data_IF_612896543747
#
_entry.id   IF_612896543747
#
_cell.length_a   1.000
_cell.length_b   1.000
_cell.length_c   1.000
_cell.angle_alpha   90.00
_cell.angle_beta   90.00
_cell.angle_gamma   90.00
#
_symmetry.space_group_name_H-M   'P 1'
#
loop_
_entity.id
_entity.type
_entity.pdbx_description
1 polymer ?
#
# COMPACT_ATOMS: atom_id res chain seq x y z
N UNK A 1 2.78 22.38 2.40
CA UNK A 1 2.78 21.41 1.19
C UNK A 1 3.18 20.48 1.84
N UNK A 2 2.40 19.67 1.28
CA UNK A 2 2.71 18.11 2.16
C UNK A 2 2.87 16.66 0.73
N UNK A 3 3.22 15.67 1.00
CA UNK A 3 3.69 15.16 -0.09
C UNK A 3 3.42 13.27 0.38
N UNK A 4 3.32 12.63 -0.52
CA UNK A 4 3.37 11.50 -0.26
C UNK A 4 3.55 10.43 -1.45
N UNK A 5 3.90 9.07 -0.75
CA UNK A 5 4.41 8.25 -1.96
C UNK A 5 3.62 6.94 -2.06
N UNK A 6 3.04 6.08 -2.37
CA UNK A 6 2.58 4.60 -3.13
C UNK A 6 3.64 3.87 -2.31
N UNK A 7 2.53 2.70 -1.94
CA UNK A 7 3.46 0.92 -2.26
C UNK A 7 4.06 0.89 -3.34
N UNK A 8 3.43 0.61 -4.33
CA UNK A 8 4.18 0.37 -5.34
C UNK A 8 5.42 0.85 -5.98
N UNK A 9 5.38 2.37 -5.88
CA UNK A 9 6.93 2.70 -6.41
C UNK A 9 7.91 2.92 -5.16
N UNK A 10 6.95 2.24 -3.71
CA UNK A 10 8.53 1.38 -2.94
C UNK A 10 8.81 0.35 -3.48
N UNK A 11 7.90 -0.69 -4.09
CA UNK A 11 8.36 -2.03 -3.97
C UNK A 11 8.72 -2.59 -5.35
N UNK A 12 8.11 -1.90 -6.42
CA UNK A 12 8.30 -2.18 -7.56
C UNK A 12 9.41 -1.44 -8.22
N UNK A 13 10.59 -2.13 -9.10
CA UNK A 13 11.36 -0.90 -9.91
C UNK A 13 11.05 -1.23 -11.43
N UNK A 14 11.55 -0.56 -12.08
CA UNK A 14 11.73 -0.68 -14.12
C UNK A 14 12.61 -1.99 -14.20
N UNK A 15 13.14 -2.81 -13.44
CA UNK A 15 12.94 -4.38 -13.92
C UNK A 15 12.19 -5.06 -13.75
N UNK A 16 11.10 -4.90 -13.24
CA UNK A 16 9.69 -5.51 -12.89
C UNK A 16 8.68 -5.61 -14.79
N UNK A 17 9.33 -4.13 -15.34
CA UNK A 17 8.26 -3.63 -16.01
C UNK A 17 9.23 -4.46 -17.52
N UNK A 18 9.95 -5.22 -17.67
CA UNK A 18 10.60 -5.81 -18.48
C UNK A 18 9.64 -6.97 -19.59
N UNK A 19 8.44 -7.65 -18.53
CA UNK A 19 7.34 -8.46 -19.41
C UNK A 19 5.98 -7.54 -19.51
N UNK A 20 6.29 -6.70 -19.46
CA UNK A 20 5.01 -5.04 -20.09
C UNK A 20 3.66 -5.81 -19.60
N UNK A 21 3.81 -6.25 -18.14
CA UNK A 21 2.38 -6.53 -17.25
C UNK A 21 1.87 -5.20 -17.16
N UNK A 22 0.46 -5.00 -17.83
CA UNK A 22 -0.37 -3.72 -17.83
C UNK A 22 -0.29 -3.19 -16.50
N UNK A 23 -0.35 -3.86 -15.47
CA UNK A 23 -0.59 -4.17 -13.75
C UNK A 23 0.37 -3.00 -13.43
N UNK A 24 1.18 -3.43 -14.24
CA UNK A 24 2.35 -2.07 -13.60
C UNK A 24 2.42 -1.16 -14.12
N UNK A 25 1.76 -0.68 -15.11
CA UNK A 25 1.34 0.95 -15.54
C UNK A 25 0.66 1.48 -14.69
N UNK A 26 1.30 2.74 -14.43
CA UNK A 26 0.94 3.65 -13.52
C UNK A 26 1.28 5.19 -14.01
N UNK A 27 0.72 6.13 -13.34
CA UNK A 27 1.34 7.64 -13.21
C UNK A 27 1.91 8.37 -12.17
N UNK A 28 2.49 8.47 -11.86
CA UNK A 28 4.05 8.58 -12.47
C UNK A 28 4.37 6.92 -12.76
N UNK A 29 5.59 7.25 -13.49
CA UNK A 29 5.59 5.71 -13.90
C UNK A 29 6.45 5.07 -12.85
N UNK A 30 6.77 3.70 -12.80
CA UNK A 30 7.50 3.42 -11.90
C UNK A 30 9.06 3.42 -12.22
N UNK A 31 9.80 3.50 -11.45
CA UNK A 31 11.26 4.20 -11.41
C UNK A 31 12.40 3.48 -11.24
N UNK A 32 13.60 3.99 -11.56
CA UNK A 32 14.96 2.57 -11.55
C UNK A 32 15.07 2.36 -9.87
N UNK A 33 15.92 1.39 -9.37
CA UNK A 33 16.31 0.92 -8.28
C UNK A 33 17.07 2.37 -7.05
N UNK A 34 17.35 3.24 -8.10
CA UNK A 34 18.31 4.56 -7.62
C UNK A 34 16.82 5.64 -7.50
N UNK A 35 16.33 5.12 -7.65
CA UNK A 35 14.69 6.29 -7.61
C UNK A 35 13.97 5.84 -6.55
N UNK A 36 13.49 4.16 -6.01
CA UNK A 36 13.32 3.46 -5.16
C UNK A 36 14.04 3.35 -3.72
N UNK A 37 15.56 3.82 -3.89
CA UNK A 37 15.81 3.88 -2.80
C UNK A 37 16.03 5.10 -2.10
N UNK A 38 15.90 6.27 -2.91
CA UNK A 38 15.67 7.65 -2.50
C UNK A 38 14.21 7.72 -1.70
N UNK A 39 13.08 7.20 -2.47
CA UNK A 39 11.54 7.49 -1.69
C UNK A 39 12.00 6.96 -0.24
N UNK A 40 12.75 5.53 -0.32
CA UNK A 40 12.49 5.03 0.86
C UNK A 40 13.68 5.87 1.91
N UNK A 41 14.34 6.52 1.58
CA UNK A 41 15.22 7.29 2.29
C UNK A 41 14.36 8.33 2.64
N UNK A 42 13.35 9.14 1.69
CA UNK A 42 12.47 10.15 2.15
C UNK A 42 11.97 9.40 3.29
N UNK A 43 10.89 8.79 2.90
CA UNK A 43 10.24 8.12 4.22
C UNK A 43 10.59 7.83 5.31
N UNK A 44 12.01 7.51 5.72
CA UNK A 44 12.77 7.49 6.40
C UNK A 44 13.02 8.79 7.07
N UNK A 45 13.18 9.65 6.50
CA UNK A 45 13.84 10.96 7.10
C UNK A 45 12.43 11.91 6.94
N UNK A 46 11.35 11.36 6.85
CA UNK A 46 10.39 12.61 7.05
C UNK A 46 9.87 13.56 5.93
N UNK A 47 10.70 13.64 4.96
CA UNK A 47 10.81 14.06 3.57
C UNK A 47 9.27 14.00 3.12
N UNK A 48 8.67 12.20 3.11
CA UNK A 48 7.24 12.05 2.66
C UNK A 48 6.75 12.38 4.10
N UNK A 49 5.40 12.74 3.73
CA UNK A 49 4.41 13.27 5.07
C UNK A 49 3.41 11.71 5.10
N UNK A 50 2.88 10.76 4.13
CA UNK A 50 2.29 10.12 4.41
C UNK A 50 2.30 8.77 3.40
N UNK A 51 1.75 7.76 3.14
CA UNK A 51 0.97 6.35 2.62
C UNK A 51 0.34 6.50 2.16
N UNK A 52 -0.25 6.69 0.83
CA UNK A 52 -1.32 6.81 -0.17
C UNK A 52 -1.46 5.62 -1.07
N UNK A 53 -2.57 4.78 -1.39
CA UNK A 53 -2.58 3.65 -2.20
C UNK A 53 -2.23 3.88 -3.17
N UNK A 54 -3.35 4.93 -3.88
CA UNK A 54 -3.20 5.25 -5.21
C UNK A 54 -4.36 3.95 -6.24
N UNK A 55 -4.98 3.23 -5.07
CA UNK A 55 -5.93 2.61 -5.51
C UNK A 55 -6.74 2.56 -6.89
N UNK A 56 -6.98 2.67 -7.97
CA UNK A 56 -7.70 2.68 -9.19
C UNK A 56 -7.90 0.83 -9.66
N UNK A 57 -8.97 0.49 -9.19
CA UNK A 57 -9.36 -0.81 -9.76
C UNK A 57 -10.39 -0.26 -11.38
N UNK A 58 -9.67 -1.15 -12.42
CA UNK A 58 -10.09 -1.42 -13.39
C UNK A 58 -10.55 -2.95 -14.37
N UNK A 59 -11.37 -3.22 -14.88
CA UNK A 59 -11.52 -4.21 -15.30
C UNK A 59 -10.53 -5.11 -16.33
N UNK A 60 -10.57 -6.12 -16.12
CA UNK A 60 -10.01 -7.19 -17.19
C UNK A 60 -9.88 -6.98 -18.30
N UNK A 61 -10.99 -6.58 -19.05
CA UNK A 61 -10.55 -6.09 -20.73
C UNK A 61 -9.79 -4.90 -20.83
N UNK A 62 -9.95 -4.31 -19.44
CA UNK A 62 -9.15 -2.76 -19.83
C UNK A 62 -7.93 -3.13 -19.60
N UNK A 63 -7.51 -4.21 -18.77
CA UNK A 63 -6.18 -4.61 -18.49
C UNK A 63 -5.21 -5.53 -19.48
N UNK A 64 -6.07 -6.09 -20.21
CA UNK A 64 -5.65 -7.64 -21.54
C UNK A 64 -5.07 -6.60 -22.50
N UNK A 65 -5.30 -5.68 -22.93
CA UNK A 65 -5.13 -4.61 -23.92
C UNK A 65 -2.86 -4.77 -24.24
N UNK A 66 -2.83 -4.10 -25.41
CA UNK A 66 -1.36 -3.48 -25.10
C UNK A 66 -1.19 -2.52 -24.20
N UNK A 67 0.25 -3.31 -23.86
CA UNK A 67 0.92 -1.96 -22.46
C UNK A 67 0.50 -0.62 -22.60
N UNK A 68 1.00 0.29 -24.30
CA UNK A 68 0.51 1.07 -24.63
C UNK A 68 -0.79 1.79 -24.62
N UNK A 69 -2.24 1.14 -24.59
CA UNK A 69 -3.23 0.98 -24.65
C UNK A 69 -4.00 0.65 -23.35
N UNK A 70 -3.28 0.39 -22.73
CA UNK A 70 -3.71 -0.30 -21.32
C UNK A 70 -3.86 1.06 -20.62
N UNK A 71 -5.19 1.06 -19.62
CA UNK A 71 -5.40 2.28 -18.82
C UNK A 71 -4.25 2.37 -17.94
N UNK A 72 -4.07 3.67 -17.22
CA UNK A 72 -2.92 3.75 -15.68
C UNK A 72 -3.60 3.03 -14.63
N UNK A 73 -2.81 2.59 -13.33
CA UNK A 73 -3.79 2.42 -12.25
C UNK A 73 -3.49 0.78 -12.14
N UNK A 74 -3.71 0.61 -10.19
CA UNK A 74 -3.63 -0.93 -9.98
C UNK A 74 -4.46 -1.19 -8.91
N UNK A 75 -5.24 -1.76 -8.44
CA UNK A 75 -5.84 -1.87 -6.90
C UNK A 75 -4.46 -2.03 -5.81
N UNK A 76 -4.09 -0.70 -4.85
CA UNK A 76 -3.81 -1.36 -3.77
C UNK A 76 -3.99 -1.33 -2.48
N UNK A 77 -5.13 -1.23 -2.01
CA UNK A 77 -5.82 -1.21 -1.07
C UNK A 77 -5.29 -2.79 0.27
N UNK A 78 -5.53 -3.79 -0.47
CA UNK A 78 -5.45 -4.96 0.64
C UNK A 78 -3.77 -5.25 0.63
N UNK A 79 -2.76 -5.26 -0.11
CA UNK A 79 -1.79 -5.10 -0.64
C UNK A 79 -0.70 -3.93 0.52
N UNK A 80 -1.26 -3.50 0.49
CA UNK A 80 -0.75 -2.17 1.15
C UNK A 80 0.28 -2.05 2.28
N UNK A 81 -0.29 -2.92 3.17
CA UNK A 81 0.49 -2.77 4.52
C UNK A 81 1.46 -3.46 4.46
N UNK A 82 1.44 -5.58 3.96
CA UNK A 82 2.23 -6.32 3.43
C UNK A 82 3.72 -5.60 3.01
N UNK A 83 3.09 -4.99 1.85
CA UNK A 83 4.03 -4.50 0.97
C UNK A 83 4.89 -3.24 1.43
N UNK A 84 4.45 -2.47 1.91
CA UNK A 84 5.20 -1.32 2.68
C UNK A 84 5.35 -2.02 3.93
N UNK A 85 5.39 -3.10 4.68
CA UNK A 85 6.05 -3.52 6.00
C UNK A 85 7.46 -4.28 5.79
N UNK A 86 7.11 -4.85 4.85
CA UNK A 86 7.97 -5.25 3.82
C UNK A 86 9.59 -4.71 3.52
N UNK A 87 8.81 -3.82 2.91
CA UNK A 87 10.06 -3.10 1.75
C UNK A 87 10.57 -1.93 3.25
N UNK A 88 9.88 -1.19 4.10
CA UNK A 88 10.20 -0.17 4.81
C UNK A 88 10.70 -0.40 6.28
N UNK A 89 10.09 -1.96 6.68
CA UNK A 89 10.50 -2.04 7.94
C UNK A 89 11.15 -3.96 7.75
N UNK A 90 11.32 -4.27 6.99
CA UNK A 90 11.67 -5.73 7.18
C UNK A 90 13.17 -5.75 6.69
N UNK A 91 13.18 -5.00 5.55
CA UNK A 91 14.59 -4.74 4.45
C UNK A 91 15.36 -3.80 4.97
N UNK A 92 14.82 -2.33 5.28
CA UNK A 92 15.28 -0.84 5.56
C UNK A 92 15.23 -0.42 7.00
N UNK A 93 14.80 -1.51 7.98
CA UNK A 93 15.13 -0.99 9.72
C UNK A 93 14.49 0.23 10.17
N UNK A 94 13.05 0.70 9.25
CA UNK A 94 12.21 1.49 9.95
C UNK A 94 11.36 0.78 11.39
N UNK A 95 11.41 1.57 11.87
CA UNK A 95 10.59 1.53 13.24
C UNK A 95 8.42 1.25 12.71
N UNK A 96 8.47 -0.11 13.36
CA UNK A 96 7.20 -0.09 12.78
C UNK A 96 5.92 0.82 13.29
N UNK A 97 6.20 1.66 14.33
CA UNK A 97 5.60 2.97 15.10
C UNK A 97 5.41 3.93 14.04
N UNK A 98 6.43 4.30 13.28
CA UNK A 98 6.49 5.58 12.25
C UNK A 98 5.99 4.91 11.12
N UNK A 99 6.02 3.99 10.75
CA UNK A 99 5.25 3.32 9.60
C UNK A 99 3.68 3.58 9.85
N UNK A 100 3.56 2.85 10.97
CA UNK A 100 1.96 2.89 11.33
C UNK A 100 1.73 4.12 11.77
N UNK A 101 2.02 5.05 11.73
CA UNK A 101 1.95 6.89 11.28
C UNK A 101 1.97 7.23 9.96
N UNK A 102 2.50 6.54 9.15
CA UNK A 102 2.56 7.05 8.07
C UNK A 102 1.11 6.93 7.02
N UNK A 103 0.60 5.87 7.57
CA UNK A 103 -0.37 5.32 7.24
C UNK A 103 -2.06 5.33 8.32
N UNK A 104 -1.35 6.26 9.08
CA UNK A 104 -2.87 6.52 10.36
C UNK A 104 -2.89 7.62 10.59
N UNK A 105 -2.34 8.29 11.52
CA UNK A 105 -2.12 9.67 12.15
C UNK A 105 -1.64 10.69 11.03
N UNK A 106 -0.84 10.30 10.59
CA UNK A 106 -0.08 11.59 9.61
C UNK A 106 -1.05 12.12 8.69
N UNK A 107 -1.87 11.05 7.54
CA UNK A 107 -2.76 11.40 6.90
C UNK A 107 -4.12 12.02 7.30
N UNK A 108 -4.55 11.66 8.06
CA UNK A 108 -5.44 11.91 9.21
C UNK A 108 -5.00 13.56 9.57
N UNK A 109 -3.96 13.75 10.40
CA UNK A 109 -3.78 15.12 10.29
C UNK A 109 -3.61 15.93 9.10
N UNK A 110 -3.27 15.74 7.86
CA UNK A 110 -3.14 16.43 6.80
C UNK A 110 -4.19 16.43 6.38
N UNK A 111 -5.62 15.80 6.49
CA UNK A 111 -6.81 15.65 6.43
C UNK A 111 -7.80 16.47 7.16
N UNK A 112 -7.09 16.93 8.44
CA UNK A 112 -8.09 17.50 9.48
C UNK A 112 -8.77 16.83 9.83
N UNK A 113 -8.42 15.56 9.96
CA UNK A 113 -9.50 14.67 11.45
C UNK A 113 -9.03 14.27 12.40
N UNK A 114 -9.75 14.23 13.19
CA UNK A 114 -9.63 13.96 14.56
C UNK A 114 -8.75 12.34 15.00
N UNK A 115 -7.75 12.62 15.29
CA UNK A 115 -6.62 11.82 16.23
C UNK A 115 -7.25 10.88 17.55
N UNK A 116 -8.00 11.08 18.30
CA UNK A 116 -8.53 10.32 18.91
C UNK A 116 -9.42 9.66 19.13
N UNK A 117 -8.43 8.63 18.42
CA UNK A 117 -9.14 7.34 18.20
C UNK A 117 -9.22 6.29 19.24
N UNK A 118 -8.96 6.23 20.45
CA UNK A 118 -8.59 5.49 21.68
C UNK A 118 -9.28 6.13 22.71
N UNK A 119 -9.92 7.37 22.73
CA UNK A 119 -10.47 8.14 23.71
C UNK A 119 -11.37 7.18 24.17
N UNK A 120 -12.06 7.29 25.50
CA UNK A 120 -13.17 5.98 26.15
C UNK A 120 -14.56 6.94 25.59
N UNK A 121 -14.88 6.61 24.95
CA UNK A 121 -16.46 6.64 24.77
C UNK A 121 -16.84 7.00 22.89
N UNK A 122 -15.38 6.76 22.34
CA UNK A 122 -15.45 7.34 20.82
C UNK A 122 -15.77 5.23 20.09
N UNK A 123 -16.40 5.64 18.89
CA UNK A 123 -16.73 4.66 18.57
C UNK A 123 -15.34 3.89 18.02
N UNK A 124 -15.17 2.89 18.20
CA UNK A 124 -13.85 2.24 17.83
C UNK A 124 -13.54 1.90 16.07
N UNK A 125 -12.00 2.33 15.21
CA UNK A 125 -11.91 2.22 14.38
C UNK A 125 -11.05 1.78 14.32
N UNK A 126 -10.17 -0.14 14.52
CA UNK A 126 -8.99 -0.09 14.79
C UNK A 126 -8.95 -1.58 13.42
N UNK A 127 -7.50 -1.53 13.40
CA UNK A 127 -6.87 -2.35 12.31
C UNK A 127 -5.87 -3.54 13.28
N UNK A 128 -6.23 -4.46 13.31
CA UNK A 128 -5.58 -5.73 14.14
C UNK A 128 -4.60 -5.77 13.12
N UNK A 129 -3.41 -6.02 13.85
CA UNK A 129 -2.34 -6.47 12.59
C UNK A 129 -1.35 -7.92 13.25
N UNK A 130 -0.95 -8.68 12.60
CA UNK A 130 0.58 -9.70 12.58
C UNK A 130 1.74 -8.92 12.38
N UNK A 131 2.41 -8.43 12.90
CA UNK A 131 3.39 -7.71 11.48
C UNK A 131 4.80 -8.20 11.13
N UNK A 132 4.63 -9.67 11.99
CA UNK A 132 5.83 -10.36 11.40
C UNK A 132 5.21 -11.46 10.30
N UNK A 133 4.02 -12.04 9.88
CA UNK A 133 3.67 -12.81 9.21
C UNK A 133 4.16 -12.95 7.73
N UNK A 134 4.84 -13.66 7.56
CA UNK A 134 5.16 -13.71 5.82
C UNK A 134 4.16 -14.83 5.02
N UNK A 135 3.67 -14.10 4.27
CA UNK A 135 2.21 -14.73 3.21
C UNK A 135 2.82 -14.61 1.64
N UNK A 136 2.21 -14.85 0.89
CA UNK A 136 2.08 -15.13 -0.55
C UNK A 136 1.02 -14.40 -0.94
N UNK A 137 0.64 -13.07 -1.29
CA UNK A 137 -0.32 -12.01 -1.72
C UNK A 137 -0.63 -13.04 -3.19
N UNK A 138 -2.19 -13.47 -2.80
CA UNK A 138 -3.33 -13.95 -4.09
C UNK A 138 -4.45 -13.68 -4.47
N UNK A 139 -4.83 -14.36 -5.20
CA UNK A 139 -6.45 -13.46 -5.58
C UNK A 139 -7.61 -13.75 -4.38
N UNK A 140 -7.36 -14.27 -3.62
CA UNK A 140 -8.08 -14.69 -2.47
C UNK A 140 -7.99 -13.81 -1.60
N UNK A 141 -6.56 -12.92 -1.08
CA UNK A 141 -6.71 -11.65 -0.43
C UNK A 141 -7.40 -10.67 -0.96
N UNK A 142 -7.88 -10.62 -2.02
CA UNK A 142 -8.61 -9.24 -2.88
C UNK A 142 -10.02 -9.64 -2.56
N UNK A 143 -10.64 -8.02 -2.14
CA UNK A 143 -11.60 -7.91 -1.46
C UNK A 143 -12.54 -7.06 -2.45
N UNK A 144 -11.68 -6.34 -3.44
CA UNK A 144 -12.27 -5.11 -4.34
C UNK A 144 -12.59 -5.86 -5.70
N UNK A 145 -13.63 -5.06 -6.18
CA UNK A 145 -14.26 -6.29 -7.28
C UNK A 145 -13.32 -6.71 -8.48
N UNK A 146 -12.51 -5.85 -8.43
CA UNK A 146 -11.04 -5.79 -9.54
C UNK A 146 -10.08 -6.41 -9.16
N UNK A 147 -9.07 -7.22 -9.87
CA UNK A 147 -8.23 -7.75 -9.89
C UNK A 147 -6.68 -7.24 -10.60
N UNK A 148 -6.75 -6.23 -10.95
CA UNK A 148 -5.77 -5.53 -11.82
C UNK A 148 -4.24 -5.28 -10.62
N UNK A 149 -3.89 -6.06 -10.46
CA UNK A 149 -2.35 -6.04 -9.15
C UNK A 149 -1.07 -7.21 -9.54
N UNK A 150 -0.10 -6.14 -9.34
CA UNK A 150 1.02 -6.78 -9.74
C UNK A 150 1.47 -7.53 -8.65
N UNK A 151 1.06 -7.01 -7.46
CA UNK A 151 1.23 -7.87 -6.53
C UNK A 151 1.06 -9.61 -5.93
N UNK A 152 0.04 -9.57 -7.09
CA UNK A 152 -0.37 -11.11 -6.92
C UNK A 152 1.01 -12.49 -6.98
N UNK A 153 1.19 -13.22 -6.28
CA UNK A 153 1.88 -13.82 -5.60
C UNK A 153 3.41 -13.81 -5.61
N UNK A 154 3.56 -12.33 -5.10
CA UNK A 154 4.31 -11.50 -4.50
C UNK A 154 4.43 -12.06 -2.71
N UNK A 155 6.26 -12.18 -2.10
CA UNK A 155 5.62 -11.93 -0.93
C UNK A 155 5.49 -11.04 0.00
N UNK A 156 4.76 -10.85 1.10
CA UNK A 156 4.62 -9.90 1.85
C UNK A 156 5.20 -10.49 3.07
N UNK A 157 5.13 -8.99 3.87
CA UNK A 157 5.23 -9.30 5.39
C UNK A 157 4.59 -8.27 6.32
N UNK A 158 3.70 -8.63 7.63
CA UNK A 158 2.94 -8.42 8.13
C UNK A 158 1.40 -8.27 7.27
N UNK A 159 0.39 -8.49 8.28
CA UNK A 159 -0.58 -9.43 7.88
C UNK A 159 -1.82 -8.12 8.65
N UNK A 160 -2.59 -7.98 7.99
CA UNK A 160 -4.31 -7.44 8.74
C UNK A 160 -4.89 -8.85 9.39
N UNK A 161 -5.15 -8.75 10.15
CA UNK A 161 -6.31 -9.72 10.69
C UNK A 161 -7.67 -9.91 11.39
N UNK A 162 -7.51 -8.25 11.44
CA UNK A 162 -9.19 -7.94 12.01
C UNK A 162 -9.14 -6.60 11.35
N UNK A 163 -10.23 -5.91 10.97
CA UNK A 163 -11.02 -4.64 10.79
C UNK A 163 -12.11 -3.95 11.97
N UNK A 164 -12.43 -3.53 12.58
CA UNK A 164 -13.33 -2.87 13.76
C UNK A 164 -13.51 -1.77 13.05
N UNK A 165 -14.89 -1.14 12.69
CA UNK A 165 -15.23 -0.01 11.85
C UNK A 165 -16.75 -0.26 11.78
N UNK A 166 -17.56 0.79 12.73
CA UNK A 166 -19.31 1.10 12.69
C UNK A 166 -19.83 0.16 13.32
N UNK A 167 -18.93 -0.39 14.55
CA UNK A 167 -19.54 -1.37 15.29
C UNK A 167 -19.40 -2.68 14.29
N UNK A 168 -19.44 -3.12 13.27
CA UNK A 168 -19.11 -4.14 12.42
C UNK A 168 -17.06 -4.63 12.70
N UNK A 169 -17.17 -6.37 13.03
CA UNK A 169 -15.86 -6.82 12.75
C UNK A 169 -16.08 -7.52 11.60
N UNK A 170 -14.75 -7.66 11.15
CA UNK A 170 -14.34 -8.12 9.56
C UNK A 170 -13.06 -8.71 10.29
N UNK A 171 -13.47 -10.47 9.85
CA UNK A 171 -11.77 -10.83 9.73
C UNK A 171 -10.95 -11.27 8.47
N UNK A 172 -10.09 -11.00 8.13
CA UNK A 172 -9.13 -10.58 7.45
C UNK A 172 -8.50 -11.52 6.33
#
# INVERSE_FOLDING_TARGET
ITAEVTPHHLFFTDNDLQGFDTNLKVAPPIRTIADQKALVKAVKDCTLDCIATDHAPHTIEEKEGTFDLAPFGMIGLESCFGAVNKVLVKENDMDQLSLIQMLTTKPRAIMGFNNKLFDIGVNAELTIIDPKEEWVFSRKDIQSRSHNSPFIGQNMYGRIKYTINKGHISVI
#
